data_IF_189556324846
#
_entry.id   IF_189556324846
#
_cell.length_a   1.000
_cell.length_b   1.000
_cell.length_c   1.000
_cell.angle_alpha   90.00
_cell.angle_beta   90.00
_cell.angle_gamma   90.00
#
_symmetry.space_group_name_H-M   'P 1'
#
loop_
_entity.id
_entity.type
_entity.pdbx_description
1 polymer ?
#
# COMPACT_ATOMS: atom_id res chain seq x y z
N UNK A 1 -10.45 -13.75 -6.71
CA UNK A 1 -10.88 -12.63 -6.24
C UNK A 1 -10.79 -11.26 -7.74
N UNK A 2 -9.83 -11.31 -8.18
CA UNK A 2 -9.96 -10.47 -9.29
C UNK A 2 -11.34 -10.57 -10.08
N UNK A 3 -11.91 -11.52 -10.36
CA UNK A 3 -13.05 -11.64 -11.04
C UNK A 3 -14.50 -11.24 -10.26
N UNK A 4 -14.70 -11.34 -9.02
CA UNK A 4 -15.42 -11.05 -8.09
C UNK A 4 -15.17 -9.62 -8.31
N UNK A 5 -14.27 -8.45 -8.25
CA UNK A 5 -13.98 -7.13 -8.21
C UNK A 5 -14.62 -6.81 -9.53
N UNK A 6 -14.57 -7.42 -10.26
CA UNK A 6 -15.08 -7.05 -11.98
C UNK A 6 -16.54 -7.47 -11.64
N UNK A 7 -17.41 -8.78 -11.11
CA UNK A 7 -18.74 -8.64 -10.99
C UNK A 7 -19.75 -7.27 -10.44
N UNK A 8 -18.70 -6.58 -9.76
CA UNK A 8 -19.98 -5.41 -8.57
C UNK A 8 -19.47 -3.90 -9.42
N UNK A 9 -18.64 -4.58 -10.51
CA UNK A 9 -18.41 -3.05 -11.22
C UNK A 9 -19.70 -2.71 -12.11
N UNK A 10 -19.88 -1.26 -12.20
CA UNK A 10 -20.16 -0.70 -13.10
C UNK A 10 -19.98 -0.86 -14.39
N UNK A 11 -20.50 -0.93 -15.70
CA UNK A 11 -20.06 -1.13 -17.06
C UNK A 11 -18.87 0.52 -17.78
N UNK A 12 -17.92 0.11 -17.30
CA UNK A 12 -16.44 0.84 -18.19
C UNK A 12 -15.88 1.23 -16.45
N UNK A 13 -16.42 0.51 -15.54
CA UNK A 13 -15.99 0.87 -14.44
C UNK A 13 -14.02 0.25 -14.23
N UNK A 14 -13.41 0.79 -13.18
CA UNK A 14 -11.89 0.39 -12.81
C UNK A 14 -11.76 -0.34 -11.43
N UNK A 15 -10.68 -1.07 -11.64
CA UNK A 15 -10.13 -2.47 -10.76
C UNK A 15 -8.84 -1.78 -10.36
N UNK A 16 -8.32 -1.18 -9.24
CA UNK A 16 -7.04 -1.04 -9.11
C UNK A 16 -6.97 -2.17 -8.15
N UNK A 17 -5.56 -2.74 -8.34
CA UNK A 17 -4.61 -4.15 -8.08
C UNK A 17 -3.46 -3.46 -7.21
N UNK A 18 -3.95 -3.35 -6.30
CA UNK A 18 -2.80 -3.43 -5.17
C UNK A 18 -2.01 -4.77 -4.33
N UNK A 19 -0.88 -4.80 -4.70
CA UNK A 19 -0.25 -5.66 -4.12
C UNK A 19 -0.44 -6.95 -5.12
N UNK A 20 0.52 -7.84 -4.59
CA UNK A 20 0.26 -9.27 -5.33
C UNK A 20 -0.99 -9.94 -5.13
N UNK A 21 -1.90 -10.52 -6.33
CA UNK A 21 -2.98 -11.03 -6.15
C UNK A 21 -2.46 -12.11 -7.97
N UNK A 22 -3.31 -13.38 -8.01
CA UNK A 22 -3.47 -13.93 -8.83
C UNK A 22 -4.61 -13.22 -10.10
N UNK A 23 -4.01 -13.28 -11.10
CA UNK A 23 -4.76 -12.50 -12.25
C UNK A 23 -5.47 -13.41 -13.06
N UNK A 24 -5.60 -14.64 -12.40
CA UNK A 24 -6.38 -15.79 -13.43
C UNK A 24 -8.37 -14.96 -13.69
N UNK A 25 -7.95 -13.91 -14.47
CA UNK A 25 -9.42 -13.01 -15.34
C UNK A 25 -9.90 -13.72 -16.20
N UNK A 26 -11.35 -14.19 -15.74
CA UNK A 26 -12.27 -14.35 -16.75
C UNK A 26 -12.39 -13.43 -18.09
N UNK A 27 -12.24 -13.77 -19.27
CA UNK A 27 -12.15 -12.98 -20.45
C UNK A 27 -13.68 -12.58 -20.60
N UNK A 28 -14.83 -13.44 -20.40
CA UNK A 28 -15.94 -12.65 -20.64
C UNK A 28 -16.65 -12.28 -19.67
N UNK A 29 -16.24 -11.90 -18.24
CA UNK A 29 -16.87 -10.91 -17.16
C UNK A 29 -16.04 -9.55 -17.46
N UNK A 30 -14.63 -9.44 -17.48
CA UNK A 30 -14.09 -8.28 -18.41
C UNK A 30 -14.62 -7.59 -19.57
N UNK A 31 -14.66 -8.51 -20.23
CA UNK A 31 -15.29 -7.93 -21.50
C UNK A 31 -16.78 -7.63 -21.70
N UNK A 32 -17.42 -8.51 -20.76
CA UNK A 32 -18.68 -7.82 -20.51
C UNK A 32 -18.95 -6.66 -19.63
N UNK A 33 -17.62 -6.47 -18.65
CA UNK A 33 -18.09 -5.60 -17.64
C UNK A 33 -17.51 -3.74 -18.29
N UNK A 34 -17.02 -4.49 -19.30
CA UNK A 34 -16.07 -2.89 -20.00
C UNK A 34 -14.83 -2.79 -19.30
N UNK A 35 -14.52 -3.82 -18.41
CA UNK A 35 -13.31 -3.15 -17.44
C UNK A 35 -12.22 -2.81 -17.87
N UNK A 36 -11.40 -1.64 -16.97
CA UNK A 36 -10.46 -1.11 -17.09
C UNK A 36 -9.87 -1.70 -15.70
N UNK A 37 -8.07 -2.56 -15.86
CA UNK A 37 -7.23 -3.05 -14.72
C UNK A 37 -6.16 -2.47 -14.53
N UNK A 38 -6.14 -1.71 -13.41
CA UNK A 38 -4.80 -0.90 -13.58
C UNK A 38 -3.74 -1.63 -12.10
N UNK A 39 -2.54 -1.76 -12.61
CA UNK A 39 -1.79 -1.94 -10.86
C UNK A 39 -1.07 -0.90 -10.88
N UNK A 40 -0.96 -1.12 -9.15
CA UNK A 40 -0.75 -0.08 -8.29
C UNK A 40 0.55 -0.73 -7.97
N UNK A 41 1.53 0.58 -8.09
CA UNK A 41 2.89 0.41 -7.94
C UNK A 41 3.34 0.69 -6.47
N UNK A 42 3.48 0.22 -5.76
CA UNK A 42 4.28 0.46 -4.57
C UNK A 42 3.77 1.63 -4.22
N UNK A 43 4.52 2.71 -4.11
CA UNK A 43 4.60 4.32 -3.52
C UNK A 43 4.52 5.26 -4.22
N UNK A 44 4.09 4.72 -5.57
CA UNK A 44 3.73 5.74 -6.63
C UNK A 44 4.47 6.00 -7.85
N UNK A 45 4.24 6.87 -8.46
CA UNK A 45 5.32 7.04 -9.43
C UNK A 45 6.54 8.00 -9.09
N UNK A 46 7.62 7.78 -9.53
CA UNK A 46 9.02 7.72 -9.17
C UNK A 46 10.01 6.69 -8.76
N UNK A 47 9.26 5.39 -8.13
CA UNK A 47 9.53 4.73 -7.73
C UNK A 47 10.16 3.79 -9.07
N UNK A 48 11.51 3.35 -8.77
CA UNK A 48 12.24 2.58 -9.76
C UNK A 48 12.71 3.57 -10.27
N UNK A 49 12.63 4.49 -10.99
CA UNK A 49 13.06 5.63 -11.80
C UNK A 49 14.58 6.16 -11.09
N UNK A 50 15.68 6.07 -11.88
CA UNK A 50 16.86 6.28 -11.44
C UNK A 50 17.19 8.30 -11.05
N UNK A 51 16.44 8.31 -11.90
CA UNK A 51 16.51 10.32 -12.00
C UNK A 51 15.18 10.70 -10.89
N UNK A 52 14.56 9.75 -10.47
CA UNK A 52 13.29 10.14 -9.10
C UNK A 52 14.76 10.04 -7.89
N UNK A 53 14.65 8.45 -8.21
CA UNK A 53 15.28 8.40 -6.86
C UNK A 53 16.90 8.74 -6.24
N UNK A 54 17.83 8.89 -7.26
CA UNK A 54 19.23 8.69 -7.14
C UNK A 54 19.30 10.82 -7.08
N UNK A 55 18.93 11.18 -8.25
CA UNK A 55 18.97 12.53 -8.74
C UNK A 55 18.35 13.55 -7.98
N UNK A 56 17.19 13.14 -6.76
CA UNK A 56 16.18 13.88 -6.63
C UNK A 56 15.15 14.77 -7.29
N UNK A 57 15.22 14.19 -8.49
CA UNK A 57 14.46 15.04 -9.77
C UNK A 57 13.24 14.74 -9.86
N UNK A 58 12.28 15.12 -8.77
CA UNK A 58 10.81 15.21 -8.62
C UNK A 58 10.11 15.62 -10.40
N UNK A 59 9.03 14.38 -10.60
CA UNK A 59 8.09 15.09 -12.24
C UNK A 59 7.08 16.35 -11.66
N UNK A 60 6.91 17.20 -12.59
CA UNK A 60 6.52 18.38 -12.75
C UNK A 60 4.98 17.98 -12.35
N UNK A 61 4.57 18.50 -11.02
CA UNK A 61 3.55 18.72 -10.76
C UNK A 61 2.27 18.60 -11.64
N UNK A 62 2.14 19.39 -12.39
CA UNK A 62 0.90 19.39 -13.62
C UNK A 62 0.80 18.13 -14.41
N UNK A 63 1.76 17.52 -14.68
CA UNK A 63 2.28 16.14 -15.33
C UNK A 63 2.04 14.55 -14.61
N UNK A 64 2.25 14.85 -13.15
CA UNK A 64 2.41 14.22 -12.18
C UNK A 64 1.98 14.47 -10.94
N UNK A 65 0.98 14.34 -10.63
CA UNK A 65 0.47 14.93 -9.50
C UNK A 65 0.94 14.02 -7.80
N UNK A 66 0.52 13.22 -8.27
CA UNK A 66 1.10 11.91 -6.66
C UNK A 66 2.14 11.23 -7.08
N UNK A 67 3.64 11.64 -7.12
CA UNK A 67 4.56 10.60 -6.56
C UNK A 67 5.16 10.45 -5.72
N UNK A 68 5.83 9.12 -5.72
CA UNK A 68 6.31 8.93 -4.19
C UNK A 68 6.43 9.61 -3.21
N UNK A 69 7.52 10.72 -3.39
CA UNK A 69 7.44 11.17 -1.80
C UNK A 69 6.09 12.18 -1.76
N UNK A 70 5.31 12.55 -2.41
CA UNK A 70 4.34 13.53 -2.47
C UNK A 70 3.21 13.15 -1.56
N UNK A 71 3.38 11.37 -2.06
CA UNK A 71 2.54 10.24 -1.44
C UNK A 71 2.73 10.30 0.12
N UNK A 72 3.94 9.87 0.24
CA UNK A 72 4.05 9.77 1.86
C UNK A 72 4.14 11.26 2.48
N UNK A 73 4.59 12.39 1.65
CA UNK A 73 4.19 13.73 2.59
C UNK A 73 2.81 13.85 3.05
N UNK A 74 2.15 13.25 2.17
CA UNK A 74 0.47 13.40 1.91
C UNK A 74 0.19 12.83 3.37
N UNK A 75 0.50 11.23 3.32
CA UNK A 75 0.27 10.44 4.37
C UNK A 75 0.50 11.02 5.77
N UNK A 76 1.76 11.44 5.95
CA UNK A 76 2.53 12.00 6.69
C UNK A 76 1.47 13.35 7.81
N UNK A 77 1.02 14.15 6.85
CA UNK A 77 0.79 15.14 7.34
C UNK A 77 -1.43 15.03 7.59
N UNK A 78 -1.58 14.28 7.04
CA UNK A 78 -2.58 13.82 7.46
C UNK A 78 -2.71 12.99 8.53
N UNK A 79 -1.80 12.11 9.21
CA UNK A 79 -1.81 11.15 10.33
C UNK A 79 -1.00 12.37 11.24
N UNK A 80 -0.49 13.56 11.21
CA UNK A 80 0.10 14.56 12.18
C UNK A 80 -1.48 15.83 12.33
N UNK A 81 -2.22 15.96 11.29
CA UNK A 81 -3.75 16.74 11.54
C UNK A 81 -4.06 15.54 12.04
N UNK A 82 -3.97 14.58 12.82
CA UNK A 82 -5.24 13.67 13.18
C UNK A 82 -5.86 13.01 12.43
N UNK A 83 -6.17 13.37 10.96
CA UNK A 83 -7.04 12.70 9.69
C UNK A 83 -7.20 11.08 9.61
N UNK A 84 -5.89 11.08 10.11
CA UNK A 84 -5.47 9.26 9.91
C UNK A 84 -5.65 8.74 11.44
N UNK A 85 -7.16 8.49 12.00
CA UNK A 85 -6.91 7.55 13.57
C UNK A 85 -6.13 6.16 13.14
N UNK A 86 -4.61 6.34 13.96
CA UNK A 86 -3.63 5.25 13.49
C UNK A 86 -3.82 4.49 15.07
N UNK A 87 -4.63 5.01 15.76
CA UNK A 87 -4.84 4.10 17.04
C UNK A 87 -5.80 2.84 16.81
N UNK A 88 -7.05 2.90 15.73
CA UNK A 88 -7.77 1.84 15.13
C UNK A 88 -6.85 0.83 14.71
N UNK A 89 -5.45 0.79 14.52
CA UNK A 89 -4.77 0.15 13.22
C UNK A 89 -4.47 -0.99 15.06
N UNK A 90 -4.49 -2.18 14.59
CA UNK A 90 -4.64 -3.13 15.98
C UNK A 90 -2.52 -3.70 15.80
N UNK A 91 -1.80 -3.20 16.86
CA UNK A 91 -0.71 -3.11 16.86
C UNK A 91 -0.61 -3.87 17.45
N UNK A 92 0.76 -4.92 17.77
CA UNK A 92 1.42 -5.31 18.80
C UNK A 92 2.59 -4.83 19.07
N UNK A 93 3.07 -4.79 20.39
CA UNK A 93 4.36 -3.60 20.66
C UNK A 93 5.22 -5.12 20.81
N UNK A 94 6.86 -5.04 20.31
CA UNK A 94 7.84 -6.16 20.64
C UNK A 94 8.95 -5.71 20.39
N UNK A 95 9.79 -6.26 22.13
CA UNK A 95 11.04 -5.37 22.62
C UNK A 95 11.44 -6.13 20.99
N UNK A 96 12.89 -5.12 20.61
CA UNK A 96 13.68 -5.39 19.24
C UNK A 96 14.63 -6.69 20.00
N UNK A 97 15.00 -6.85 20.70
CA UNK A 97 15.37 -8.55 21.49
C UNK A 97 14.97 -9.67 20.99
N UNK A 98 13.43 -9.44 20.84
CA UNK A 98 12.32 -10.45 20.79
C UNK A 98 11.73 -10.67 19.24
N UNK A 99 11.97 -9.45 18.72
CA UNK A 99 11.86 -9.57 17.07
C UNK A 99 11.94 -10.38 16.19
N UNK A 100 12.86 -11.69 16.48
CA UNK A 100 12.74 -12.85 15.34
C UNK A 100 11.75 -13.71 16.09
N UNK A 101 11.08 -13.48 16.88
CA UNK A 101 10.12 -14.30 17.76
C UNK A 101 8.50 -14.05 17.26
N UNK A 102 8.84 -12.72 17.16
CA UNK A 102 7.67 -11.55 16.05
C UNK A 102 7.56 -12.03 14.45
N UNK A 103 8.62 -12.05 13.83
CA UNK A 103 8.48 -12.87 12.68
C UNK A 103 7.99 -14.17 12.53
N UNK A 104 8.26 -15.17 13.15
CA UNK A 104 8.12 -15.85 13.12
C UNK A 104 6.80 -16.60 13.40
N UNK A 105 5.62 -15.96 14.21
CA UNK A 105 4.45 -15.87 14.67
C UNK A 105 4.13 -14.67 13.25
N UNK A 106 4.29 -14.11 12.48
CA UNK A 106 3.76 -13.16 11.64
C UNK A 106 3.95 -13.81 10.52
N UNK A 107 4.92 -15.10 10.28
CA UNK A 107 4.51 -16.07 9.26
C UNK A 107 3.73 -17.10 9.47
N UNK A 108 3.77 -17.36 10.58
CA UNK A 108 2.61 -18.45 10.97
C UNK A 108 1.36 -18.11 10.92
N UNK A 109 0.84 -16.91 10.65
CA UNK A 109 -0.52 -15.87 10.22
C UNK A 109 -1.16 -15.58 12.24
N UNK A 110 -0.56 -15.87 13.62
CA UNK A 110 -0.77 -15.80 14.45
C UNK A 110 -0.64 -14.19 15.00
N UNK A 111 -0.33 -13.26 14.40
CA UNK A 111 -0.50 -12.00 14.79
C UNK A 111 -1.30 -11.07 14.13
N UNK A 112 -1.64 -9.77 14.72
CA UNK A 112 -2.45 -8.97 14.15
C UNK A 112 -1.72 -8.40 13.25
N UNK A 113 -2.38 -7.07 12.31
CA UNK A 113 -2.27 -6.59 11.14
C UNK A 113 -0.53 -6.01 10.88
N UNK A 114 0.28 -5.39 12.11
CA UNK A 114 1.03 -4.70 12.47
C UNK A 114 2.04 -4.51 13.86
N UNK A 115 2.95 -5.32 13.44
CA UNK A 115 4.13 -5.48 14.80
C UNK A 115 5.03 -4.15 14.88
N UNK A 116 4.80 -3.41 15.95
CA UNK A 116 5.69 -1.89 16.43
C UNK A 116 7.88 -3.06 16.76
N UNK A 117 8.51 -2.90 16.37
CA UNK A 117 9.58 -3.21 17.18
C UNK A 117 10.17 -2.26 17.57
N UNK A 118 10.52 -2.00 19.23
CA UNK A 118 10.44 -1.25 20.56
C UNK A 118 11.85 -1.36 20.40
N UNK A 119 12.87 -0.31 20.75
CA UNK A 119 14.03 -0.19 21.17
C UNK A 119 14.18 0.62 22.47
N UNK A 120 14.93 -0.07 23.87
CA UNK A 120 15.32 0.81 24.72
C UNK A 120 15.38 2.26 24.69
N UNK A 121 14.78 2.54 25.47
CA UNK A 121 15.53 4.28 25.57
C UNK A 121 14.85 5.61 24.53
N UNK A 122 13.58 4.77 23.89
CA UNK A 122 12.78 5.51 22.79
C UNK A 122 11.20 5.25 22.97
N UNK A 123 11.40 6.21 24.36
CA UNK A 123 9.66 6.09 24.35
C UNK A 123 9.17 7.10 23.58
N UNK A 124 8.40 6.83 23.20
CA UNK A 124 7.47 7.38 21.99
C UNK A 124 5.76 7.77 22.83
#
# INVERSE_FOLDING_TARGET
>A
MVNAAVDVLRPGGVVVGVGQFGMGLSRDRWFGAQATILPSIAYGPGRYDPVYEENNWDYPIGVVRWTENRNMAAFLRLAADGRLDLDQIPVIRVPAADAGRAYAALAAGGLPLTGLICYPGKDA
#
